data_IF_951689491796
#
_entry.id   IF_951689491796
#
_cell.length_a   1.000
_cell.length_b   1.000
_cell.length_c   1.000
_cell.angle_alpha   90.00
_cell.angle_beta   90.00
_cell.angle_gamma   90.00
#
_symmetry.space_group_name_H-M   'P 1'
#
loop_
_entity.id
_entity.type
_entity.pdbx_description
1 polymer ?
#
# COMPACT_ATOMS: atom_id res chain seq x y z
N UNK A 1 -3.92 16.45 -0.78
CA UNK A 1 -4.13 15.48 0.21
C UNK A 1 -2.40 14.60 0.27
N UNK A 2 -2.15 14.37 1.42
CA UNK A 2 -1.02 13.52 1.84
C UNK A 2 -1.62 12.05 2.02
N UNK A 3 -1.13 11.22 0.90
CA UNK A 3 -1.79 10.11 0.98
C UNK A 3 -0.50 8.98 1.65
N UNK A 4 0.58 9.87 2.06
CA UNK A 4 1.55 8.84 3.16
C UNK A 4 0.91 8.65 4.31
N UNK A 5 -0.50 9.54 4.59
CA UNK A 5 -1.14 8.95 6.28
C UNK A 5 -2.17 8.00 5.98
N UNK A 6 -2.34 7.28 5.04
CA UNK A 6 -3.10 6.01 4.57
C UNK A 6 -2.76 4.91 5.03
N UNK A 7 -1.08 4.84 5.19
CA UNK A 7 -0.87 3.18 5.92
C UNK A 7 -0.52 3.20 7.42
N UNK A 8 -0.71 2.55 8.14
CA UNK A 8 0.25 1.28 8.76
C UNK A 8 1.71 1.39 8.21
N UNK A 9 2.25 0.70 9.46
CA UNK A 9 3.74 0.80 9.14
C UNK A 9 3.98 -0.56 10.63
N UNK A 10 4.74 -1.80 10.14
CA UNK A 10 5.22 -2.03 11.00
C UNK A 10 6.55 -2.75 10.81
N UNK A 11 7.66 -3.10 11.63
CA UNK A 11 8.92 -3.12 11.70
C UNK A 11 8.78 -4.80 11.62
N UNK A 12 9.87 -5.05 10.81
CA UNK A 12 10.31 -6.82 11.00
C UNK A 12 11.35 -6.34 10.35
N UNK A 13 11.91 -8.44 10.42
CA UNK A 13 13.19 -8.31 10.42
C UNK A 13 13.80 -8.12 8.77
N UNK A 14 13.30 -7.95 8.01
CA UNK A 14 13.37 -7.96 6.42
C UNK A 14 13.12 -6.47 6.16
N UNK A 15 12.04 -5.72 6.70
CA UNK A 15 12.24 -4.07 6.29
C UNK A 15 10.81 -3.81 6.96
N UNK A 16 10.60 -2.60 6.79
CA UNK A 16 9.15 -2.03 6.91
C UNK A 16 7.68 -2.62 6.26
N UNK A 17 6.84 -3.60 6.93
CA UNK A 17 5.78 -4.17 6.31
C UNK A 17 4.49 -2.54 6.29
N UNK A 18 4.13 -2.23 4.98
CA UNK A 18 3.26 -1.42 4.75
C UNK A 18 1.65 -2.10 4.76
N UNK A 19 0.41 -1.31 4.71
CA UNK A 19 -0.43 -1.66 4.35
C UNK A 19 -1.71 -0.78 4.74
N UNK A 20 -2.97 -0.20 4.45
CA UNK A 20 -4.30 0.21 4.23
C UNK A 20 -4.28 0.81 5.61
N UNK A 21 -4.29 1.09 6.03
CA UNK A 21 -5.06 2.01 7.68
C UNK A 21 -6.64 2.34 7.16
N UNK A 22 -6.92 2.63 8.63
CA UNK A 22 -8.62 2.75 8.29
C UNK A 22 -9.22 4.80 7.88
N UNK A 23 -7.91 5.42 7.67
CA UNK A 23 -8.18 6.78 7.33
C UNK A 23 -8.10 6.63 5.61
N UNK A 24 -6.90 5.92 4.81
CA UNK A 24 -6.64 5.37 3.85
C UNK A 24 -8.35 4.90 3.21
N UNK A 25 -8.49 3.59 3.54
CA UNK A 25 -9.96 2.62 3.74
C UNK A 25 -10.71 4.25 3.67
N UNK A 26 -11.41 4.66 4.47
CA UNK A 26 -12.09 5.45 4.62
C UNK A 26 -12.34 6.75 3.43
N UNK A 27 -10.90 7.06 2.83
CA UNK A 27 -11.24 8.05 1.62
C UNK A 27 -11.29 7.20 0.35
N UNK A 28 -10.46 6.51 0.40
CA UNK A 28 -10.96 5.00 -1.01
C UNK A 28 -12.08 4.52 -1.13
N UNK A 29 -12.82 4.16 -0.21
CA UNK A 29 -13.76 3.04 0.06
C UNK A 29 -13.26 1.88 -0.39
N UNK A 30 -14.12 1.28 -0.62
CA UNK A 30 -13.55 -0.11 -1.40
C UNK A 30 -12.76 0.18 -2.02
N UNK A 31 -11.92 -0.71 -2.52
CA UNK A 31 -10.72 -0.81 -3.51
C UNK A 31 -10.57 -2.00 -4.71
N UNK A 32 -10.89 -1.61 -5.98
CA UNK A 32 -11.57 -2.09 -7.05
C UNK A 32 -10.67 -2.73 -8.23
N UNK A 33 -9.20 -2.14 -7.60
CA UNK A 33 -7.58 -2.21 -8.29
C UNK A 33 -6.74 -1.59 -7.73
N UNK A 34 -5.65 -2.40 -7.95
CA UNK A 34 -4.43 -1.75 -7.22
C UNK A 34 -2.62 -2.86 -8.17
N UNK A 35 -2.35 -1.95 -8.53
CA UNK A 35 -1.04 -2.43 -8.91
C UNK A 35 0.04 -1.98 -8.56
N UNK A 36 1.12 -3.27 -7.89
CA UNK A 36 2.00 -3.14 -6.76
C UNK A 36 3.36 -3.19 -7.91
N UNK A 37 4.16 -2.14 -7.17
CA UNK A 37 5.22 -2.04 -7.44
C UNK A 37 6.31 -3.39 -7.17
N UNK A 38 7.01 -3.39 -8.19
CA UNK A 38 7.83 -4.55 -8.48
C UNK A 38 9.13 -4.89 -7.07
N UNK A 39 9.43 -5.35 -7.21
CA UNK A 39 10.53 -6.26 -6.14
C UNK A 39 11.68 -5.03 -6.83
N UNK A 40 12.56 -4.86 -6.23
CA UNK A 40 13.80 -4.20 -6.43
C UNK A 40 13.51 -2.80 -7.24
N UNK A 41 12.37 -2.42 -6.99
CA UNK A 41 11.73 -0.88 -7.59
C UNK A 41 12.16 0.22 -6.24
N UNK A 42 13.37 0.50 -6.73
CA UNK A 42 13.63 2.47 -5.76
C UNK A 42 12.79 3.17 -5.41
N UNK A 43 12.49 3.49 -4.05
CA UNK A 43 11.09 4.40 -4.18
C UNK A 43 11.38 5.62 -3.20
N UNK A 44 11.29 6.53 -3.16
CA UNK A 44 11.44 7.56 -2.53
C UNK A 44 10.42 8.45 -1.54
N UNK A 45 10.30 8.85 -0.22
CA UNK A 45 9.27 9.43 0.46
C UNK A 45 8.77 10.38 -0.07
N UNK A 46 7.39 10.45 -0.75
CA UNK A 46 6.74 11.85 -0.77
C UNK A 46 6.51 11.88 -2.42
N UNK A 47 7.13 10.62 -3.41
CA UNK A 47 7.07 10.36 -4.99
C UNK A 47 6.18 9.48 -4.82
N UNK A 48 5.46 9.66 -6.38
CA UNK A 48 4.47 8.64 -6.54
C UNK A 48 5.26 7.34 -6.25
N UNK A 49 4.14 6.23 -6.00
CA UNK A 49 4.47 4.60 -5.64
C UNK A 49 4.05 4.00 -6.41
N UNK A 50 2.46 3.78 -6.46
CA UNK A 50 1.53 3.32 -7.35
C UNK A 50 0.34 3.88 -7.70
N UNK A 51 -0.48 3.50 -8.32
CA UNK A 51 -1.92 3.84 -8.30
C UNK A 51 -2.53 2.93 -7.95
N UNK A 52 -3.97 3.43 -7.61
CA UNK A 52 -5.28 2.44 -6.91
C UNK A 52 -6.65 3.04 -7.64
N UNK A 53 -7.18 2.32 -7.96
CA UNK A 53 -8.76 2.68 -7.86
C UNK A 53 -9.27 2.28 -7.38
N UNK A 54 -10.12 2.91 -6.14
CA UNK A 54 -11.42 2.79 -5.10
C UNK A 54 -12.55 2.87 -5.84
N UNK A 55 -14.11 3.24 -5.44
CA UNK A 55 -15.18 3.03 -5.21
C UNK A 55 -15.24 4.53 -5.51
N UNK A 56 -14.81 4.99 -4.75
CA UNK A 56 -14.74 6.60 -4.40
C UNK A 56 -13.94 7.63 -5.09
N UNK A 57 -13.26 6.76 -5.64
CA UNK A 57 -11.66 7.76 -5.94
C UNK A 57 -10.56 6.83 -6.77
N UNK A 58 -10.23 7.76 -7.70
CA UNK A 58 -8.83 7.10 -8.48
C UNK A 58 -7.83 7.95 -7.57
N UNK A 59 -6.52 7.45 -7.45
CA UNK A 59 -5.59 8.22 -6.34
C UNK A 59 -4.44 7.64 -7.11
N UNK A 60 -2.95 8.49 -6.86
CA UNK A 60 -2.02 8.03 -6.99
C UNK A 60 -1.55 8.28 -5.56
N UNK A 61 -0.60 7.36 -5.28
CA UNK A 61 -0.34 6.96 -4.28
C UNK A 61 1.68 7.12 -3.82
N UNK A 62 1.60 8.58 -2.87
CA UNK A 62 2.93 8.99 -3.00
C UNK A 62 3.63 7.50 -1.57
N UNK A 63 4.86 7.10 -1.70
CA UNK A 63 5.54 6.08 -0.70
C UNK A 63 5.80 7.11 0.74
N UNK A 64 5.11 6.25 1.39
CA UNK A 64 5.35 6.91 2.93
C UNK A 64 7.10 6.73 3.50
N UNK A 65 7.72 6.02 2.60
CA UNK A 65 9.77 5.71 3.06
C UNK A 65 9.93 5.60 1.76
N UNK A 66 11.41 6.39 2.29
CA UNK A 66 12.38 6.06 1.00
C UNK A 66 13.01 4.37 1.06
N UNK A 67 13.33 3.79 0.12
CA UNK A 67 14.04 2.58 -0.31
C UNK A 67 13.77 1.61 -1.06
N UNK A 68 14.14 0.24 -1.17
CA UNK A 68 14.01 -0.55 -1.87
C UNK A 68 12.36 -1.62 -1.76
N UNK A 69 11.78 -1.91 -2.56
CA UNK A 69 10.31 -2.89 -2.62
C UNK A 69 11.21 -4.26 -2.53
N UNK A 70 11.51 -5.17 -1.47
CA UNK A 70 12.15 -6.01 -0.88
C UNK A 70 10.68 -7.08 -0.95
N UNK A 71 9.11 -7.22 -0.88
CA UNK A 71 8.58 -7.99 -1.24
C UNK A 71 7.16 -7.30 -1.40
N UNK A 72 5.78 -7.87 -1.78
CA UNK A 72 4.95 -7.57 -2.37
C UNK A 72 3.89 -8.61 -2.13
N UNK A 73 2.50 -8.27 -1.52
CA UNK A 73 1.41 -9.41 -1.66
C UNK A 73 0.62 -9.56 -2.77
N UNK A 74 1.14 -10.10 -3.34
CA UNK A 74 0.28 -10.88 -4.96
C UNK A 74 -1.30 -11.02 -4.75
N UNK A 75 -1.47 -11.30 -3.45
CA UNK A 75 -2.78 -11.82 -3.00
C UNK A 75 -3.83 -10.65 -3.49
N UNK A 76 -3.69 -9.26 -2.78
CA UNK A 76 -4.11 -8.43 -3.21
C UNK A 76 -4.92 -7.77 -4.88
N UNK A 77 -3.50 -8.05 -5.68
CA UNK A 77 -3.68 -7.65 -6.79
C UNK A 77 -4.92 -8.73 -7.04
N UNK A 78 -5.05 -9.65 -6.88
CA UNK A 78 -6.06 -10.48 -7.59
C UNK A 78 -7.31 -10.76 -6.57
N UNK A 79 -7.29 -10.30 -5.31
CA UNK A 79 -8.11 -9.86 -4.56
C UNK A 79 -8.28 -8.70 -3.64
N UNK A 80 -8.62 -7.69 -3.98
CA UNK A 80 -8.67 -6.36 -3.90
C UNK A 80 -9.33 -6.52 -2.69
N UNK A 81 -10.33 -6.81 -2.12
CA UNK A 81 -11.26 -6.79 -0.83
C UNK A 81 -10.46 -7.06 -0.11
N UNK A 82 -9.21 -7.91 0.05
CA UNK A 82 -8.43 -7.43 1.49
C UNK A 82 -7.75 -7.02 1.55
N UNK A 83 -8.09 -5.43 0.93
CA UNK A 83 -7.59 -4.30 1.58
C UNK A 83 -8.52 -3.30 2.20
N UNK A 84 -9.59 -4.32 2.18
CA UNK A 84 -10.48 -3.72 3.22
C UNK A 84 -10.95 -4.26 4.56
N UNK A 85 -9.90 -5.09 4.84
CA UNK A 85 -9.98 -6.15 5.99
C UNK A 85 -9.02 -5.08 6.67
N UNK A 86 -9.11 -5.45 8.01
CA UNK A 86 -8.42 -4.98 9.57
C UNK A 86 -7.22 -5.74 9.76
N UNK A 87 -7.38 -7.11 9.54
CA UNK A 87 -6.07 -7.74 9.28
C UNK A 87 -4.85 -7.42 8.11
N UNK A 88 -4.09 -7.26 9.60
CA UNK A 88 -2.35 -6.75 8.67
C UNK A 88 -2.11 -8.02 8.13
N UNK A 89 -2.18 -9.66 8.25
CA UNK A 89 -1.54 -10.18 7.72
C UNK A 89 -2.19 -10.20 6.09
N UNK A 90 -3.23 -9.86 5.90
CA UNK A 90 -4.18 -10.33 4.65
C UNK A 90 -4.28 -8.65 3.81
N UNK A 91 -3.90 -7.47 4.67
CA UNK A 91 -4.44 -5.80 3.69
C UNK A 91 -2.97 -5.05 3.91
N UNK A 92 -1.76 -5.98 3.88
CA UNK A 92 -0.67 -5.77 3.94
C UNK A 92 -0.08 -5.32 2.03
N UNK A 93 0.36 -4.37 1.65
CA UNK A 93 0.51 -4.42 0.37
C UNK A 93 2.29 -4.57 -0.09
N UNK A 94 3.58 -3.89 0.50
CA UNK A 94 4.72 -4.32 0.51
C UNK A 94 5.39 -4.17 1.85
N UNK A 95 6.69 -4.76 1.59
CA UNK A 95 7.72 -4.65 2.57
C UNK A 95 9.05 -3.55 2.18
N UNK A 96 9.29 -2.48 2.58
CA UNK A 96 9.91 -1.37 2.00
C UNK A 96 11.74 -1.96 2.85
N UNK A 97 13.09 -1.76 2.25
CA UNK A 97 14.06 -2.32 2.86
C UNK A 97 15.01 -0.44 3.05
#
# INVERSE_FOLDING_TARGET
>A
MDTTDFFWQEETAEGTRIGLNDAGRQVLGKVKFVSLPETDTKVEQGKHLFDVEAEKTVLDIDSPLSGQIVARNEEVEDNPDYLDLADHAKNWLFLIK
#
